data_IF_873870935611
#
_entry.id   IF_873870935611
#
_cell.length_a   1.000
_cell.length_b   1.000
_cell.length_c   1.000
_cell.angle_alpha   90.00
_cell.angle_beta   90.00
_cell.angle_gamma   90.00
#
_symmetry.space_group_name_H-M   'P 1'
#
loop_
_entity.id
_entity.type
_entity.pdbx_description
1 polymer ?
#
# COMPACT_ATOMS: atom_id res chain seq x y z
N UNK A 1 14.77 -3.84 12.63
CA UNK A 1 13.86 -3.34 11.62
C UNK A 1 12.84 -3.95 11.44
N UNK A 2 11.81 -3.46 12.59
CA UNK A 2 10.55 -4.54 12.71
C UNK A 2 9.63 -4.00 11.09
N UNK A 3 9.56 -5.58 10.48
CA UNK A 3 8.94 -5.41 9.72
C UNK A 3 7.20 -5.46 9.31
N UNK A 4 6.50 -4.29 9.45
CA UNK A 4 5.47 -3.81 9.84
C UNK A 4 4.83 -5.39 8.80
N UNK A 5 3.51 -5.47 9.47
CA UNK A 5 2.86 -6.53 8.90
C UNK A 5 2.03 -6.35 7.41
N UNK A 6 2.66 -6.17 6.86
CA UNK A 6 1.92 -6.53 5.23
C UNK A 6 0.71 -7.20 4.80
N UNK A 7 0.37 -8.48 6.13
CA UNK A 7 -0.01 -9.54 5.78
C UNK A 7 -1.58 -9.62 6.29
N UNK A 8 -1.88 -8.32 6.18
CA UNK A 8 -3.49 -8.39 6.50
C UNK A 8 -4.18 -7.79 5.90
N UNK A 9 -4.08 -7.45 4.32
CA UNK A 9 -5.07 -6.74 3.41
C UNK A 9 -5.95 -7.55 3.18
N UNK A 10 -6.26 -8.75 3.17
CA UNK A 10 -7.30 -9.39 3.07
C UNK A 10 -8.18 -9.72 4.18
N UNK A 11 -7.63 -9.54 5.36
CA UNK A 11 -8.54 -10.05 6.41
C UNK A 11 -9.79 -8.60 6.47
N UNK A 12 -9.56 -7.46 6.28
CA UNK A 12 -10.81 -6.29 6.26
C UNK A 12 -11.64 -6.60 5.18
N UNK A 13 -13.35 -6.79 5.69
CA UNK A 13 -13.91 -5.81 4.55
C UNK A 13 -13.99 -4.93 4.05
N UNK A 14 -14.63 -4.85 2.91
CA UNK A 14 -14.30 -3.35 2.38
C UNK A 14 -15.12 -2.47 3.35
N UNK A 15 -13.96 -1.71 3.93
CA UNK A 15 -14.78 -0.56 4.66
C UNK A 15 -15.40 1.32 4.19
N UNK A 16 -16.85 0.96 4.87
CA UNK A 16 -16.81 2.51 4.25
C UNK A 16 -16.07 3.72 4.72
N UNK A 17 -15.14 3.29 5.50
CA UNK A 17 -14.24 4.70 5.65
C UNK A 17 -13.03 4.25 5.31
N UNK A 18 -12.21 5.15 4.70
CA UNK A 18 -10.95 5.65 3.86
C UNK A 18 -9.96 5.71 4.94
N UNK A 19 -8.66 4.94 4.95
CA UNK A 19 -7.87 4.76 5.96
C UNK A 19 -7.39 6.02 6.80
N UNK A 20 -7.53 7.27 6.11
CA UNK A 20 -7.09 9.00 6.42
C UNK A 20 -8.18 9.06 7.50
N UNK A 21 -9.53 8.70 7.14
CA UNK A 21 -10.84 8.93 8.07
C UNK A 21 -10.37 7.71 9.52
N UNK A 22 -10.36 6.74 9.15
CA UNK A 22 -9.42 5.48 10.27
C UNK A 22 -8.72 5.97 11.18
N UNK A 23 -7.54 6.47 10.88
CA UNK A 23 -6.14 7.34 11.45
C UNK A 23 -6.66 8.38 12.14
N UNK A 24 -7.84 9.29 11.81
CA UNK A 24 -7.87 10.53 12.48
C UNK A 24 -9.11 9.43 14.03
N UNK A 25 -9.94 8.67 13.26
CA UNK A 25 -10.67 8.46 14.53
C UNK A 25 -10.31 7.90 15.75
N UNK A 26 -8.96 6.97 15.37
CA UNK A 26 -7.79 6.00 16.27
C UNK A 26 -6.88 7.63 17.07
N UNK A 27 -6.58 8.10 16.36
CA UNK A 27 -6.37 9.86 17.17
C UNK A 27 -7.15 10.60 18.00
N UNK A 28 -8.21 10.46 17.52
CA UNK A 28 -9.37 10.66 18.20
C UNK A 28 -9.34 9.93 20.19
N UNK A 29 -9.73 8.71 19.85
CA UNK A 29 -9.36 7.58 20.85
C UNK A 29 -8.06 7.63 21.43
N UNK A 30 -7.46 7.74 21.11
CA UNK A 30 -5.74 7.76 21.97
C UNK A 30 -5.71 9.53 22.42
N UNK A 31 -6.57 10.58 22.07
CA UNK A 31 -6.19 11.33 22.80
C UNK A 31 -6.61 11.53 24.27
N UNK A 32 -7.55 10.06 24.61
CA UNK A 32 -7.86 10.35 26.24
C UNK A 32 -9.57 11.01 26.59
N UNK A 33 -9.95 12.19 25.79
CA UNK A 33 -10.99 13.07 25.89
C UNK A 33 -12.19 12.36 25.80
N UNK A 34 -12.42 11.41 24.93
CA UNK A 34 -13.75 10.32 25.13
C UNK A 34 -13.59 9.10 24.89
N UNK A 35 -14.07 8.41 25.72
CA UNK A 35 -14.35 6.93 26.13
C UNK A 35 -14.34 6.25 24.83
N UNK A 36 -13.97 4.69 24.35
CA UNK A 36 -14.20 3.81 23.17
C UNK A 36 -15.42 4.13 23.20
N UNK A 37 -16.52 3.81 24.07
CA UNK A 37 -17.71 3.70 23.81
C UNK A 37 -18.57 4.85 23.07
N UNK A 38 -18.21 6.07 23.25
CA UNK A 38 -18.66 6.51 23.11
C UNK A 38 -18.10 7.61 21.86
N UNK A 39 -17.00 6.89 21.71
CA UNK A 39 -16.32 7.23 20.05
C UNK A 39 -16.78 6.26 19.49
N UNK A 40 -17.02 4.93 19.18
CA UNK A 40 -18.05 4.06 18.91
C UNK A 40 -19.09 4.50 18.32
N UNK A 41 -20.02 4.84 19.62
CA UNK A 41 -21.61 5.26 19.38
C UNK A 41 -21.36 6.84 18.03
N UNK A 42 -20.34 7.75 18.51
CA UNK A 42 -19.92 8.72 17.62
C UNK A 42 -20.11 8.49 15.91
N UNK A 43 -18.98 7.73 15.59
CA UNK A 43 -18.64 7.36 14.25
C UNK A 43 -19.63 6.29 13.95
N UNK A 44 -20.51 5.78 14.37
CA UNK A 44 -21.75 4.35 14.12
C UNK A 44 -20.33 3.57 13.76
N UNK A 45 -19.65 3.00 14.46
CA UNK A 45 -18.74 1.65 14.43
C UNK A 45 -18.69 0.86 15.65
N UNK A 46 -18.82 -0.72 15.40
CA UNK A 46 -18.65 -1.42 16.55
C UNK A 46 -17.32 -1.24 17.58
N UNK A 47 -16.82 -1.84 18.54
CA UNK A 47 -15.59 -1.88 19.52
C UNK A 47 -15.04 -2.74 18.57
N UNK A 48 -15.43 -3.85 17.84
CA UNK A 48 -14.63 -5.21 17.31
C UNK A 48 -14.35 -4.24 16.03
N UNK A 49 -14.43 -3.31 15.41
CA UNK A 49 -14.17 -2.26 14.37
C UNK A 49 -13.12 -1.43 14.56
N UNK A 50 -13.53 -1.15 15.96
CA UNK A 50 -12.05 0.04 16.50
C UNK A 50 -10.57 -1.07 16.65
N UNK A 51 -10.65 -2.12 17.28
CA UNK A 51 -10.21 -3.22 18.05
C UNK A 51 -9.34 -3.42 16.42
N UNK A 52 -9.98 -3.54 15.52
CA UNK A 52 -9.15 -4.30 14.81
C UNK A 52 -8.64 -2.93 13.66
N UNK A 53 -9.01 -2.05 13.78
CA UNK A 53 -8.15 -0.77 12.73
C UNK A 53 -7.64 -0.73 13.46
N UNK A 54 -7.08 -0.31 15.16
CA UNK A 54 -6.35 0.15 15.95
C UNK A 54 -5.12 -1.07 16.15
N UNK A 55 -5.34 -2.17 15.30
CA UNK A 55 -4.42 -3.35 14.90
C UNK A 55 -3.34 -3.37 13.85
N UNK A 56 -4.10 -2.45 13.44
CA UNK A 56 -3.53 -2.48 11.64
C UNK A 56 -2.52 -0.98 11.57
N UNK A 57 -3.68 -0.06 11.97
CA UNK A 57 -3.09 1.51 11.93
C UNK A 57 -2.68 2.98 13.38
N UNK A 58 -2.90 1.50 14.17
CA UNK A 58 -2.47 2.33 15.93
C UNK A 58 -1.05 2.85 15.39
N UNK A 59 -0.74 3.68 16.14
CA UNK A 59 0.92 4.00 16.04
C UNK A 59 0.98 4.95 14.17
N UNK A 60 0.15 4.78 13.57
CA UNK A 60 0.25 5.68 12.41
C UNK A 60 -0.45 6.84 12.32
N UNK A 61 0.86 8.22 12.04
CA UNK A 61 -0.16 9.40 11.75
C UNK A 61 -0.90 9.46 10.70
N UNK A 62 -1.82 10.44 10.53
CA UNK A 62 -2.80 10.74 9.15
C UNK A 62 -1.83 11.00 7.70
N UNK A 63 -0.75 11.62 7.82
CA UNK A 63 0.46 11.79 6.97
C UNK A 63 0.35 10.74 6.51
N UNK A 64 1.57 9.73 7.50
CA UNK A 64 2.34 8.38 7.35
C UNK A 64 1.39 7.81 6.44
N UNK A 65 -0.03 7.53 6.59
CA UNK A 65 -0.84 6.75 5.86
C UNK A 65 -1.33 7.07 4.65
N UNK A 66 -1.33 8.56 4.60
CA UNK A 66 -1.69 8.99 3.22
C UNK A 66 -0.25 8.45 2.61
N UNK A 67 0.92 8.95 3.02
CA UNK A 67 2.20 8.21 2.00
C UNK A 67 2.84 7.33 1.96
N UNK A 68 2.41 6.40 2.81
CA UNK A 68 2.51 4.90 2.26
C UNK A 68 1.77 4.66 1.55
N UNK A 69 -0.03 4.91 0.99
CA UNK A 69 -0.54 4.80 0.41
C UNK A 69 -0.36 5.25 -1.59
N UNK A 70 0.21 6.40 -1.19
CA UNK A 70 1.30 7.45 -2.52
C UNK A 70 2.24 6.40 -2.86
N UNK A 71 3.29 5.55 -2.16
CA UNK A 71 4.46 5.23 -2.44
C UNK A 71 3.74 3.48 -2.78
N UNK A 72 2.42 3.44 -2.71
CA UNK A 72 1.83 2.17 -3.00
C UNK A 72 1.68 2.12 -4.16
N UNK A 73 1.02 3.43 -4.51
CA UNK A 73 0.72 3.57 -6.05
C UNK A 73 1.34 3.75 -6.58
N UNK A 74 2.59 4.40 -6.71
CA UNK A 74 3.97 4.62 -7.06
C UNK A 74 4.38 3.16 -7.45
N UNK A 75 4.59 2.58 -6.61
CA UNK A 75 5.51 0.77 -6.53
C UNK A 75 4.65 0.36 -7.75
N UNK A 76 2.91 0.25 -7.62
CA UNK A 76 2.70 -0.66 -8.75
C UNK A 76 2.44 -0.23 -10.20
N UNK A 77 3.11 1.52 -10.17
CA UNK A 77 3.22 1.70 -12.03
C UNK A 77 4.52 1.76 -11.94
N UNK A 78 5.42 1.94 -11.21
CA UNK A 78 6.98 1.30 -11.47
C UNK A 78 7.29 -0.31 -12.15
N UNK A 79 6.43 -1.06 -11.32
CA UNK A 79 6.35 -2.73 -11.30
C UNK A 79 5.98 -2.62 -13.00
N UNK A 80 4.50 -1.96 -13.39
CA UNK A 80 3.94 -2.07 -14.39
C UNK A 80 5.37 -1.84 -15.48
N UNK A 81 5.79 -0.78 -15.46
CA UNK A 81 6.28 0.05 -16.69
C UNK A 81 7.49 -0.96 -16.79
N UNK A 82 8.69 -1.18 -15.66
CA UNK A 82 9.54 -2.13 -15.80
C UNK A 82 8.86 -3.50 -16.35
N UNK A 83 7.88 -3.89 -16.15
CA UNK A 83 7.44 -5.17 -17.03
C UNK A 83 7.00 -5.30 -18.26
N UNK A 84 6.58 -3.90 -18.62
CA UNK A 84 6.06 -3.56 -20.27
C UNK A 84 7.82 -3.13 -20.69
N UNK A 85 9.02 -2.47 -20.08
CA UNK A 85 10.33 -2.33 -20.75
C UNK A 85 10.62 -3.51 -21.13
N UNK A 86 10.67 -4.18 -20.07
CA UNK A 86 11.55 -5.83 -20.00
C UNK A 86 10.75 -6.62 -21.00
N UNK A 87 9.17 -6.38 -21.60
CA UNK A 87 8.50 -7.50 -22.81
C UNK A 87 9.37 -6.64 -23.96
N UNK A 88 9.81 -5.54 -23.99
CA UNK A 88 9.99 -4.78 -25.30
C UNK A 88 11.45 -4.82 -26.10
N UNK A 89 12.29 -4.89 -24.52
CA UNK A 89 13.85 -5.73 -24.57
C UNK A 89 13.59 -7.18 -25.02
N UNK A 90 12.93 -7.64 -24.43
CA UNK A 90 13.35 -9.34 -24.81
C UNK A 90 12.86 -9.37 -26.23
N UNK A 91 11.56 -8.59 -26.88
CA UNK A 91 11.30 -9.02 -27.94
C UNK A 91 12.48 -8.14 -28.87
N UNK A 92 13.08 -6.80 -29.02
CA UNK A 92 14.69 -6.49 -29.51
C UNK A 92 14.92 -7.33 -29.66
N UNK A 93 15.67 -8.18 -28.31
CA UNK A 93 16.76 -9.02 -28.08
C UNK A 93 16.47 -10.31 -29.04
N UNK A 94 15.39 -10.92 -29.08
CA UNK A 94 15.04 -11.82 -30.09
C UNK A 94 14.95 -11.24 -31.41
N UNK A 95 14.58 -10.28 -32.01
CA UNK A 95 14.76 -9.64 -33.19
C UNK A 95 16.38 -9.76 -33.53
N UNK A 96 17.25 -9.23 -32.61
CA UNK A 96 18.60 -9.37 -32.89
C UNK A 96 19.32 -10.97 -33.25
N UNK A 97 18.87 -11.41 -32.62
CA UNK A 97 19.48 -13.22 -32.68
C UNK A 97 18.81 -13.76 -33.80
N UNK A 98 17.28 -13.40 -33.97
CA UNK A 98 17.25 -13.86 -35.41
C UNK A 98 17.88 -13.69 -36.79
N UNK A 99 18.26 -12.00 -36.95
CA UNK A 99 18.78 -11.27 -37.75
C UNK A 99 20.23 -12.04 -37.53
N UNK A 100 21.01 -12.54 -36.42
CA UNK A 100 22.88 -12.76 -37.01
C UNK A 100 23.40 -11.54 -36.23
N UNK A 101 23.17 -10.29 -35.87
CA UNK A 101 23.19 -9.29 -34.86
C UNK A 101 23.45 -9.24 -33.60
N UNK A 102 24.78 -8.87 -33.11
CA UNK A 102 25.01 -8.76 -31.75
C UNK A 102 24.32 -7.56 -30.86
N UNK A 103 24.00 -8.71 -29.77
CA UNK A 103 23.55 -7.51 -28.79
C UNK A 103 23.97 -6.48 -28.12
N UNK A 104 23.82 -4.93 -28.57
CA UNK A 104 24.04 -3.54 -28.03
C UNK A 104 24.87 -3.69 -26.56
N UNK A 105 25.66 -3.15 -26.10
CA UNK A 105 25.94 -3.35 -24.33
C UNK A 105 24.81 -3.20 -23.67
N UNK A 106 24.06 -1.90 -24.41
CA UNK A 106 22.73 -1.53 -22.92
C UNK A 106 21.69 -2.32 -22.92
N UNK A 107 21.64 -3.47 -23.56
CA UNK A 107 20.67 -4.86 -23.53
C UNK A 107 21.15 -5.88 -23.14
N UNK A 108 22.53 -5.76 -22.21
CA UNK A 108 23.15 -7.13 -21.72
C UNK A 108 23.04 -6.94 -20.20
N UNK A 109 22.81 -5.90 -19.55
CA UNK A 109 22.23 -5.60 -17.86
C UNK A 109 21.55 -5.61 -17.26
N UNK A 110 20.18 -5.63 -18.35
CA UNK A 110 18.92 -5.62 -17.77
C UNK A 110 18.43 -6.67 -17.95
#
# INVERSE_FOLDING_TARGET
MRLHPRIKESILKKSKFTEEQIARILQEGASGQTTQIELCRKHGISQNTYYTWKRKYGGMETEDVRRLKDLERENAQLKRLLAERDMEVDAAKQLLRKNGQALPLILKHG
#
